data_IF_559168710192
#
_entry.id   IF_559168710192
#
_cell.length_a   1.000
_cell.length_b   1.000
_cell.length_c   1.000
_cell.angle_alpha   90.00
_cell.angle_beta   90.00
_cell.angle_gamma   90.00
#
_symmetry.space_group_name_H-M   'P 1'
#
loop_
_entity.id
_entity.type
_entity.pdbx_description
1 polymer ?
#
# COMPACT_ATOMS: atom_id res chain seq x y z
N UNK A 1 41.52 48.88 -26.75
CA UNK A 1 40.64 49.43 -26.03
C UNK A 1 39.78 47.71 -25.86
N UNK A 2 39.89 47.00 -24.95
CA UNK A 2 38.92 45.76 -24.50
C UNK A 2 37.65 46.41 -23.95
N UNK A 3 36.19 45.96 -24.76
CA UNK A 3 35.13 46.68 -24.71
C UNK A 3 34.81 46.19 -23.19
N UNK A 4 34.80 47.17 -22.14
CA UNK A 4 34.30 46.65 -21.03
C UNK A 4 32.77 45.93 -20.85
N UNK A 5 32.06 45.76 -21.44
CA UNK A 5 31.03 44.41 -21.89
C UNK A 5 31.79 43.57 -21.84
N UNK A 6 33.10 42.83 -22.10
CA UNK A 6 33.46 41.58 -22.23
C UNK A 6 33.87 41.28 -20.93
N UNK A 7 34.66 42.01 -19.80
CA UNK A 7 34.84 41.76 -18.70
C UNK A 7 33.75 41.86 -17.40
N UNK A 8 32.53 42.15 -17.74
CA UNK A 8 31.11 42.18 -17.27
C UNK A 8 30.25 40.72 -17.99
N UNK A 9 30.42 40.20 -19.22
CA UNK A 9 30.38 39.16 -19.31
C UNK A 9 31.28 37.93 -18.66
N UNK A 10 32.43 37.83 -18.84
CA UNK A 10 32.97 36.81 -18.72
C UNK A 10 32.99 36.73 -16.47
N UNK A 11 33.08 37.47 -15.93
CA UNK A 11 32.62 37.60 -14.64
C UNK A 11 31.14 36.80 -14.71
N UNK A 12 30.05 37.34 -15.18
CA UNK A 12 28.77 36.43 -15.22
C UNK A 12 29.15 35.11 -15.33
N UNK A 13 29.67 34.82 -16.42
CA UNK A 13 29.27 33.86 -16.77
C UNK A 13 30.44 33.26 -15.66
N UNK A 14 31.63 33.22 -15.85
CA UNK A 14 31.95 32.68 -14.10
C UNK A 14 31.20 31.84 -13.53
N UNK A 15 30.86 33.16 -12.50
CA UNK A 15 30.01 32.80 -11.24
C UNK A 15 29.03 31.55 -11.78
N UNK A 16 27.94 31.73 -13.22
CA UNK A 16 27.10 30.73 -13.81
C UNK A 16 27.60 29.62 -13.62
N UNK A 17 29.11 29.14 -14.20
CA UNK A 17 29.60 28.06 -14.08
C UNK A 17 30.01 27.08 -13.06
N UNK A 18 30.10 28.52 -11.75
CA UNK A 18 30.35 27.71 -10.78
C UNK A 18 28.46 27.35 -9.99
N UNK A 19 28.21 28.41 -9.90
CA UNK A 19 26.38 28.56 -9.25
C UNK A 19 25.49 27.04 -9.90
N UNK A 20 25.40 27.00 -11.27
CA UNK A 20 24.90 26.01 -11.41
C UNK A 20 25.40 24.34 -11.52
N UNK A 21 26.34 23.80 -11.32
CA UNK A 21 26.98 22.98 -10.22
C UNK A 21 26.51 22.36 -9.00
N UNK A 22 26.48 23.94 -8.38
CA UNK A 22 26.51 23.99 -6.55
C UNK A 22 24.86 23.67 -6.80
N UNK A 23 23.80 24.56 -7.41
CA UNK A 23 22.90 24.28 -7.13
C UNK A 23 21.83 22.69 -7.70
N UNK A 24 22.66 22.61 -8.65
CA UNK A 24 22.35 20.97 -8.94
C UNK A 24 22.89 20.20 -7.60
N UNK A 25 23.76 20.21 -7.15
CA UNK A 25 24.37 19.30 -5.91
C UNK A 25 23.14 19.81 -4.89
N UNK A 26 22.82 20.53 -4.62
CA UNK A 26 21.70 21.21 -3.25
C UNK A 26 20.68 20.61 -3.88
N UNK A 27 19.90 20.61 -5.03
CA UNK A 27 18.70 20.21 -5.63
C UNK A 27 18.50 18.70 -5.29
N UNK A 28 19.66 17.98 -5.75
CA UNK A 28 19.90 16.38 -6.09
C UNK A 28 19.75 16.00 -4.26
N UNK A 29 20.82 16.88 -3.94
CA UNK A 29 20.88 16.30 -2.00
C UNK A 29 19.04 16.85 -1.18
N UNK A 30 18.49 17.69 -1.52
CA UNK A 30 17.45 18.00 -1.07
C UNK A 30 16.25 16.78 -1.37
N UNK A 31 16.48 16.45 -3.10
CA UNK A 31 15.40 15.60 -3.18
C UNK A 31 15.65 14.17 -2.53
N UNK A 32 16.81 13.68 -2.07
CA UNK A 32 17.44 12.57 -1.65
C UNK A 32 16.68 12.62 -0.59
N UNK A 33 17.19 14.15 0.30
CA UNK A 33 16.88 13.90 1.92
C UNK A 33 15.01 13.93 2.26
N UNK A 34 14.59 14.40 0.98
CA UNK A 34 12.98 14.56 1.15
C UNK A 34 12.38 14.36 -0.50
N UNK A 35 12.38 12.31 -0.26
CA UNK A 35 11.98 11.95 -1.06
C UNK A 35 10.35 12.55 -1.41
N UNK A 36 9.84 12.21 -2.78
CA UNK A 36 8.75 12.01 -3.15
C UNK A 36 8.05 11.13 -4.34
N UNK A 37 7.03 10.16 -3.27
CA UNK A 37 6.86 8.98 -3.98
C UNK A 37 5.36 9.69 -4.82
N UNK A 38 5.35 9.43 -6.38
CA UNK A 38 4.01 9.63 -7.14
C UNK A 38 3.81 8.19 -7.73
N UNK A 39 2.09 8.40 -7.68
CA UNK A 39 1.78 7.11 -8.10
C UNK A 39 0.80 7.51 -9.15
N UNK A 40 0.48 7.08 -10.52
CA UNK A 40 -0.03 7.35 -11.70
C UNK A 40 -1.02 6.10 -11.30
N UNK A 41 -1.95 6.12 -12.35
CA UNK A 41 -2.75 4.89 -13.17
C UNK A 41 -2.43 5.09 -14.63
N UNK A 42 -2.01 3.80 -14.95
CA UNK A 42 -1.95 4.00 -16.25
C UNK A 42 -2.74 2.44 -16.93
N UNK A 43 -3.45 2.63 -17.84
CA UNK A 43 -4.66 1.72 -18.09
C UNK A 43 -3.58 0.28 -18.97
N UNK A 44 -2.38 1.11 -19.46
CA UNK A 44 -2.08 -0.06 -20.24
C UNK A 44 -0.75 -0.80 -19.09
N UNK A 45 -1.02 -1.01 -17.93
CA UNK A 45 -0.08 -1.85 -17.37
C UNK A 45 -0.59 -1.66 -15.68
N UNK A 46 -1.68 -2.20 -15.63
CA UNK A 46 -2.40 -2.42 -14.13
C UNK A 46 -1.79 -2.46 -12.90
N UNK A 47 -0.79 -3.99 -13.70
CA UNK A 47 0.00 -4.75 -12.81
C UNK A 47 1.38 -4.13 -12.31
N UNK A 48 1.90 -3.09 -12.84
CA UNK A 48 2.87 -2.32 -12.52
C UNK A 48 2.20 -1.02 -11.88
N UNK A 49 1.49 -0.30 -12.43
CA UNK A 49 0.18 0.24 -11.15
C UNK A 49 0.05 0.04 -10.17
N UNK A 50 1.05 0.36 -8.95
CA UNK A 50 0.31 0.15 -7.19
C UNK A 50 -0.74 1.19 -6.95
N UNK A 51 -2.00 0.96 -8.01
CA UNK A 51 -2.99 1.72 -7.78
C UNK A 51 -3.75 0.65 -9.17
N UNK A 52 -4.73 0.39 -7.99
CA UNK A 52 -6.05 -0.46 -7.83
C UNK A 52 -7.44 0.50 -8.17
N UNK A 53 -8.10 0.42 -9.49
CA UNK A 53 -9.34 1.28 -8.91
C UNK A 53 -10.48 0.34 -9.35
N UNK A 54 -11.66 0.53 -8.55
CA UNK A 54 -12.75 0.05 -8.03
C UNK A 54 -13.87 1.10 -8.76
N UNK A 55 -14.80 0.81 -9.34
CA UNK A 55 -16.20 1.29 -9.17
C UNK A 55 -17.45 0.87 -9.00
N UNK A 56 -18.35 1.58 -8.04
CA UNK A 56 -19.05 1.11 -7.79
C UNK A 56 -20.51 2.41 -7.97
N UNK A 57 -20.81 1.77 -9.29
CA UNK A 57 -21.65 2.97 -10.06
C UNK A 57 -23.07 2.92 -8.89
N UNK A 58 -23.61 1.82 -8.32
CA UNK A 58 -25.06 1.95 -7.62
C UNK A 58 -25.00 2.91 -6.17
N UNK A 59 -23.53 3.19 -5.59
CA UNK A 59 -23.28 3.85 -4.91
C UNK A 59 -22.57 5.58 -5.38
N UNK A 60 -22.12 5.89 -6.36
CA UNK A 60 -21.38 6.91 -6.85
C UNK A 60 -20.53 7.15 -6.50
N UNK A 61 -19.68 5.74 -6.12
CA UNK A 61 -18.48 5.93 -5.49
C UNK A 61 -17.08 5.33 -6.60
N UNK A 62 -15.98 6.00 -6.54
CA UNK A 62 -14.82 5.45 -7.56
C UNK A 62 -13.66 5.34 -6.08
N UNK A 63 -13.08 4.01 -5.77
CA UNK A 63 -12.20 3.74 -5.05
C UNK A 63 -10.94 3.77 -5.68
N UNK A 64 -9.51 3.83 -5.03
CA UNK A 64 -8.33 3.43 -5.68
C UNK A 64 -7.62 3.11 -4.32
N UNK A 65 -6.66 2.35 -4.46
CA UNK A 65 -5.09 2.72 -2.87
C UNK A 65 -3.94 2.58 -3.62
N UNK A 66 -3.24 2.69 -2.68
CA UNK A 66 -2.03 2.49 -3.10
C UNK A 66 -0.69 2.31 -2.10
N UNK A 67 0.06 2.00 -2.46
CA UNK A 67 1.19 0.93 -1.03
C UNK A 67 2.53 1.91 -1.24
N UNK A 68 2.27 2.72 -0.52
CA UNK A 68 3.96 3.59 -0.37
C UNK A 68 4.69 2.44 0.55
N UNK A 69 6.40 2.59 0.05
CA UNK A 69 7.55 1.96 0.63
C UNK A 69 8.02 2.98 1.62
N UNK A 70 7.43 4.23 1.44
CA UNK A 70 8.21 5.60 2.70
C UNK A 70 6.76 5.62 3.51
N UNK A 71 7.52 6.11 4.46
CA UNK A 71 6.83 6.95 5.48
C UNK A 71 6.84 8.42 5.26
N UNK A 72 5.44 8.90 4.07
CA UNK A 72 5.60 10.43 4.08
C UNK A 72 4.60 11.21 5.03
N UNK A 73 4.53 12.64 4.98
CA UNK A 73 4.03 13.41 6.35
C UNK A 73 2.22 13.54 5.32
N UNK A 74 2.62 14.42 4.30
CA UNK A 74 1.34 14.57 3.58
C UNK A 74 1.33 13.66 2.37
N UNK A 75 -0.47 13.42 2.38
CA UNK A 75 -0.66 12.85 0.43
C UNK A 75 -1.26 13.37 0.20
N UNK A 76 -0.60 13.77 -0.92
CA UNK A 76 -1.15 15.32 -2.09
C UNK A 76 -1.86 14.42 -3.08
N UNK A 77 -3.77 13.94 -3.03
CA UNK A 77 -4.29 13.74 -4.06
C UNK A 77 -4.68 14.84 -4.64
N UNK A 78 -4.26 14.29 -6.66
CA UNK A 78 -5.22 14.52 -7.40
C UNK A 78 -5.71 14.25 -8.17
N UNK A 79 -7.19 14.10 -8.74
CA UNK A 79 -8.16 13.86 -9.61
C UNK A 79 -8.28 14.64 -11.06
N UNK A 80 -8.26 14.33 -12.07
CA UNK A 80 -8.70 15.13 -12.91
C UNK A 80 -9.63 14.72 -13.60
N UNK A 81 -10.79 15.34 -13.96
CA UNK A 81 -12.18 14.97 -14.51
C UNK A 81 -11.96 15.80 -16.13
N UNK A 82 -12.35 15.08 -17.28
CA UNK A 82 -12.27 15.62 -18.18
C UNK A 82 -13.02 16.70 -19.47
N UNK A 83 -14.47 16.77 -18.57
CA UNK A 83 -15.56 17.65 -18.41
C UNK A 83 -16.59 17.44 -17.26
N UNK A 84 -16.30 18.34 -16.26
CA UNK A 84 -17.39 18.59 -14.93
C UNK A 84 -18.69 19.05 -15.74
N UNK A 85 -19.78 18.60 -16.02
CA UNK A 85 -20.98 19.24 -16.50
C UNK A 85 -21.48 20.02 -15.24
N UNK A 86 -22.38 21.21 -16.01
CA UNK A 86 -22.52 22.21 -14.69
C UNK A 86 -23.52 22.15 -13.94
N UNK A 87 -24.08 20.70 -13.51
CA UNK A 87 -25.19 19.74 -12.88
C UNK A 87 -24.21 19.45 -11.56
N UNK A 88 -22.49 19.29 -11.82
CA UNK A 88 -22.30 18.60 -10.78
C UNK A 88 -21.06 19.57 -9.84
N UNK A 89 -21.25 20.71 -10.40
CA UNK A 89 -20.86 22.27 -9.49
C UNK A 89 -21.73 22.37 -8.01
N UNK A 90 -22.58 21.61 -7.51
CA UNK A 90 -23.84 22.15 -6.96
C UNK A 90 -23.50 21.79 -5.57
N UNK A 91 -22.59 20.30 -5.66
CA UNK A 91 -22.50 19.67 -4.01
C UNK A 91 -21.54 19.08 -4.49
N UNK A 92 -20.29 19.63 -3.23
CA UNK A 92 -19.04 19.15 -3.03
C UNK A 92 -18.84 17.63 -2.89
N UNK A 93 -17.29 17.00 -3.49
CA UNK A 93 -16.51 15.76 -3.93
C UNK A 93 -16.87 15.84 -3.03
N UNK A 94 -16.68 13.89 -1.65
CA UNK A 94 -16.32 14.04 -0.80
C UNK A 94 -14.96 13.12 -0.79
N UNK A 95 -13.75 13.03 -0.53
CA UNK A 95 -13.00 12.36 -0.67
C UNK A 95 -12.66 11.99 0.51
N UNK A 96 -12.32 10.77 0.59
CA UNK A 96 -12.44 9.75 1.98
C UNK A 96 -10.74 9.28 1.99
N UNK A 97 -10.16 9.02 3.10
CA UNK A 97 -8.71 8.36 2.56
C UNK A 97 -8.81 7.67 4.35
N UNK A 98 -8.27 6.22 4.11
CA UNK A 98 -8.26 5.32 4.69
C UNK A 98 -7.14 4.52 5.03
N UNK A 99 -6.31 4.00 6.11
CA UNK A 99 -5.36 2.59 6.05
C UNK A 99 -5.84 1.60 6.93
N UNK A 100 -5.41 0.96 5.75
CA UNK A 100 -6.02 -1.01 5.80
C UNK A 100 -4.92 -1.83 5.30
N UNK A 101 -5.53 -2.84 4.93
CA UNK A 101 -4.88 -3.74 4.20
C UNK A 101 -5.33 -4.36 2.54
N UNK A 102 -5.08 -4.71 1.44
CA UNK A 102 -6.34 -4.23 0.43
C UNK A 102 -7.08 -5.99 0.54
N UNK A 103 -6.98 -7.11 1.02
CA UNK A 103 -7.42 -8.08 1.23
C UNK A 103 -8.64 -7.93 2.29
N UNK A 104 -8.26 -6.55 3.23
CA UNK A 104 -9.63 -6.76 4.03
C UNK A 104 -10.55 -5.52 3.37
N UNK A 105 -10.67 -5.23 2.07
CA UNK A 105 -11.67 -4.47 1.74
C UNK A 105 -12.46 -5.74 0.73
N UNK A 106 -11.57 -6.56 0.55
CA UNK A 106 -12.63 -7.99 -0.23
C UNK A 106 -13.80 -7.74 0.24
N UNK A 107 -15.16 -8.23 -0.75
CA UNK A 107 -16.28 -8.25 0.06
C UNK A 107 -16.50 -9.66 0.83
N UNK A 108 -17.82 -9.23 1.92
CA UNK A 108 -17.84 -10.25 3.32
C UNK A 108 -18.50 -11.68 1.93
N UNK A 109 -17.73 -13.11 2.57
CA UNK A 109 -17.78 -13.97 2.22
C UNK A 109 -19.28 -14.79 3.48
N UNK A 110 -19.64 -15.76 3.50
CA UNK A 110 -20.34 -16.59 4.17
C UNK A 110 -19.87 -16.32 5.02
N UNK A 111 -20.30 -16.17 6.55
CA UNK A 111 -19.84 -16.45 8.12
C UNK A 111 -19.54 -18.04 8.09
N UNK A 112 -18.71 -18.66 8.71
CA UNK A 112 -18.25 -19.90 8.94
C UNK A 112 -18.27 -20.19 10.63
N UNK A 113 -19.69 -20.95 10.69
CA UNK A 113 -20.05 -21.33 11.64
C UNK A 113 -19.63 -22.38 12.24
N UNK A 114 -19.23 -23.56 11.29
CA UNK A 114 -18.94 -24.72 11.72
C UNK A 114 -17.33 -25.39 11.33
N UNK A 115 -17.06 -26.30 12.44
CA UNK A 115 -15.29 -26.51 12.05
C UNK A 115 -15.15 -27.28 10.72
N UNK A 116 -15.82 -28.23 10.38
CA UNK A 116 -16.16 -28.59 8.98
C UNK A 116 -15.30 -28.00 7.87
N UNK A 117 -16.37 -26.75 7.63
CA UNK A 117 -16.50 -25.69 6.86
C UNK A 117 -15.07 -24.68 6.99
N UNK A 118 -14.94 -24.47 7.92
CA UNK A 118 -13.04 -23.95 8.61
C UNK A 118 -12.27 -24.62 8.32
N UNK A 119 -12.07 -26.26 8.51
CA UNK A 119 -10.95 -26.96 7.95
C UNK A 119 -11.33 -27.22 6.16
N UNK A 120 -11.90 -26.74 5.63
CA UNK A 120 -11.99 -26.83 4.27
C UNK A 120 -11.09 -25.46 3.73
N UNK A 121 -11.49 -24.44 4.37
CA UNK A 121 -10.65 -23.59 3.99
C UNK A 121 -9.48 -23.08 4.26
N UNK A 122 -9.00 -23.55 5.15
CA UNK A 122 -7.03 -23.69 5.85
C UNK A 122 -6.84 -25.03 5.22
N UNK A 123 -7.05 -25.94 4.93
CA UNK A 123 -6.67 -26.75 4.19
C UNK A 123 -6.73 -27.04 2.77
N UNK A 124 -7.82 -26.03 2.06
CA UNK A 124 -7.51 -26.39 0.61
C UNK A 124 -6.57 -26.53 -0.32
N UNK A 125 -6.59 -27.34 -1.35
CA UNK A 125 -5.77 -28.08 -1.87
C UNK A 125 -4.59 -28.67 -1.19
N UNK A 126 -4.17 -28.59 0.46
CA UNK A 126 -3.36 -28.42 1.21
C UNK A 126 -3.24 -29.71 2.01
N UNK A 127 -2.70 -30.99 1.53
CA UNK A 127 -3.00 -32.12 2.09
C UNK A 127 -1.65 -32.17 3.75
N UNK A 128 -0.91 -31.00 3.93
CA UNK A 128 0.08 -31.37 4.85
C UNK A 128 -0.52 -30.75 5.67
N UNK A 129 -0.20 -31.22 7.42
CA UNK A 129 -0.30 -30.36 8.98
C UNK A 129 0.02 -28.81 8.90
N UNK A 130 0.63 -28.13 7.56
CA UNK A 130 0.57 -26.86 8.01
C UNK A 130 -0.57 -26.39 7.10
N UNK A 131 -1.53 -25.23 8.18
CA UNK A 131 -2.89 -24.74 6.95
C UNK A 131 -2.46 -23.70 6.10
N UNK A 132 -2.94 -23.25 4.84
CA UNK A 132 -2.95 -22.41 4.38
C UNK A 132 -3.21 -20.77 5.35
N UNK A 133 -1.87 -19.84 5.03
CA UNK A 133 -1.53 -18.68 6.33
C UNK A 133 -0.95 -19.02 7.12
N UNK A 134 0.45 -20.09 7.14
CA UNK A 134 1.03 -20.42 7.90
C UNK A 134 2.07 -19.90 7.23
N UNK A 135 3.14 -19.52 7.83
CA UNK A 135 4.36 -18.83 7.77
C UNK A 135 5.96 -19.50 7.53
N UNK A 136 6.22 -20.28 6.86
CA UNK A 136 7.56 -21.37 7.28
C UNK A 136 8.79 -20.86 6.72
N UNK A 137 9.85 -20.50 7.94
CA UNK A 137 10.97 -20.58 7.77
C UNK A 137 12.17 -21.89 7.69
N UNK A 138 13.04 -22.03 6.77
CA UNK A 138 14.03 -22.30 6.11
C UNK A 138 15.30 -22.02 6.86
N UNK A 139 15.71 -22.68 7.70
CA UNK A 139 16.48 -22.18 8.45
C UNK A 139 17.93 -22.17 7.64
N UNK A 140 18.56 -22.86 6.75
CA UNK A 140 19.88 -23.04 6.14
C UNK A 140 20.14 -21.85 4.89
N UNK A 141 18.78 -21.37 4.70
CA UNK A 141 18.71 -19.84 3.94
C UNK A 141 18.15 -18.96 4.12
N UNK A 142 17.58 -18.70 5.26
CA UNK A 142 17.07 -17.89 5.96
C UNK A 142 15.49 -17.20 5.50
N UNK A 143 14.89 -18.19 4.02
CA UNK A 143 13.76 -17.97 3.75
C UNK A 143 12.51 -18.11 4.29
N UNK A 144 11.74 -17.14 3.88
CA UNK A 144 10.43 -17.03 4.47
C UNK A 144 9.58 -17.32 3.53
N UNK A 145 8.86 -18.15 3.73
CA UNK A 145 7.43 -18.52 2.81
C UNK A 145 6.10 -18.68 3.56
N UNK A 146 5.10 -18.12 2.44
CA UNK A 146 3.76 -18.12 3.04
C UNK A 146 2.94 -19.42 2.47
N UNK A 147 2.41 -20.27 3.03
CA UNK A 147 1.11 -21.05 2.26
C UNK A 147 0.05 -20.60 1.78
N UNK A 148 -0.03 -20.82 0.73
CA UNK A 148 -1.82 -20.49 0.04
C UNK A 148 -2.23 -21.16 -1.44
N UNK A 149 -3.29 -22.13 -0.39
CA UNK A 149 -3.92 -22.84 -2.01
C UNK A 149 -3.11 -24.52 -1.62
N UNK A 150 -1.93 -24.53 -1.08
CA UNK A 150 -1.35 -25.75 -0.81
C UNK A 150 0.26 -25.58 -1.75
N UNK A 151 0.40 -24.48 -2.59
CA UNK A 151 1.54 -23.49 -2.85
C UNK A 151 2.32 -22.58 -1.97
N UNK A 152 3.68 -22.54 -1.98
CA UNK A 152 4.57 -21.31 -1.58
C UNK A 152 4.67 -20.37 -2.10
N UNK A 153 4.59 -19.28 -1.48
CA UNK A 153 5.22 -17.93 -1.87
C UNK A 153 6.22 -17.70 -1.55
N UNK A 154 7.42 -16.88 -1.62
CA UNK A 154 8.83 -16.48 -0.71
C UNK A 154 8.55 -15.10 -0.54
N UNK A 155 8.74 -14.46 0.47
CA UNK A 155 8.34 -13.30 0.52
C UNK A 155 10.37 -12.98 0.03
N UNK A 156 10.41 -11.41 -0.14
CA UNK A 156 12.01 -11.22 -1.28
C UNK A 156 12.79 -10.35 0.35
N UNK A 157 11.91 -10.02 1.33
CA UNK A 157 13.01 -9.80 2.55
C UNK A 157 11.80 -9.10 3.60
N UNK A 158 12.08 -9.06 4.98
CA UNK A 158 11.62 -8.33 5.96
C UNK A 158 10.58 -7.23 6.05
N UNK A 159 11.10 -6.42 5.10
CA UNK A 159 10.05 -5.35 4.57
C UNK A 159 8.92 -5.66 4.37
N UNK A 160 8.59 -6.09 2.84
CA UNK A 160 7.31 -6.62 2.87
C UNK A 160 6.91 -7.70 3.95
N UNK A 161 7.68 -8.27 4.59
CA UNK A 161 6.60 -9.12 5.76
C UNK A 161 6.31 -8.40 6.82
N UNK A 162 6.94 -7.53 7.24
CA UNK A 162 6.52 -6.59 8.18
C UNK A 162 5.29 -5.64 8.01
N UNK A 163 5.47 -4.93 6.48
CA UNK A 163 4.41 -4.01 6.44
C UNK A 163 3.21 -4.29 5.81
N UNK A 164 2.95 -6.08 5.46
CA UNK A 164 1.93 -6.73 5.64
C UNK A 164 1.27 -7.26 7.06
N UNK A 165 2.30 -6.96 7.83
CA UNK A 165 2.03 -6.99 9.51
C UNK A 165 1.57 -8.26 9.54
N UNK A 166 2.71 -9.16 9.35
CA UNK A 166 3.15 -10.00 9.66
C UNK A 166 4.30 -10.39 10.88
N UNK A 167 4.71 -11.42 11.63
CA UNK A 167 5.83 -10.75 12.99
C UNK A 167 6.27 -12.23 12.60
N UNK A 168 7.81 -12.27 12.96
CA UNK A 168 8.58 -13.16 12.72
C UNK A 168 8.47 -14.07 13.88
N UNK A 169 7.94 -13.91 15.05
CA UNK A 169 7.47 -14.76 16.05
C UNK A 169 6.45 -16.08 15.60
N UNK A 170 5.65 -15.74 14.28
CA UNK A 170 4.85 -16.43 13.77
C UNK A 170 5.69 -17.68 13.00
N UNK A 171 6.59 -17.82 12.70
CA UNK A 171 7.24 -18.78 12.15
C UNK A 171 7.99 -19.99 12.43
N UNK A 172 7.12 -20.77 11.23
CA UNK A 172 7.26 -22.39 11.83
C UNK A 172 8.70 -22.59 10.96
N UNK A 173 9.26 -22.80 12.21
CA UNK A 173 10.53 -23.40 11.28
C UNK A 173 10.40 -25.02 10.56
N UNK A 174 11.19 -25.05 9.72
CA UNK A 174 10.92 -26.49 8.32
C UNK A 174 12.13 -26.99 7.74
N UNK A 175 12.40 -27.91 7.73
CA UNK A 175 13.54 -28.49 7.22
C UNK A 175 13.11 -28.54 5.53
N UNK A 176 14.46 -28.81 4.82
CA UNK A 176 13.75 -28.59 3.56
C UNK A 176 13.00 -29.54 2.50
N UNK A 177 13.24 -31.09 2.54
CA UNK A 177 12.24 -31.84 2.43
C UNK A 177 10.32 -31.76 3.23
N UNK A 178 10.17 -30.86 3.90
CA UNK A 178 9.01 -30.42 4.40
C UNK A 178 8.24 -29.63 3.82
N UNK A 179 9.29 -28.23 3.10
CA UNK A 179 9.17 -26.70 1.92
C UNK A 179 8.71 -27.77 1.17
N UNK A 180 9.67 -29.23 0.39
CA UNK A 180 9.64 -29.70 -0.94
C UNK A 180 8.33 -30.27 -1.37
N UNK A 181 7.59 -30.54 -0.48
CA UNK A 181 5.86 -30.95 -0.35
C UNK A 181 5.16 -30.20 -0.75
N UNK A 182 5.77 -28.41 -1.11
CA UNK A 182 4.90 -27.32 -1.97
C UNK A 182 5.32 -27.29 -2.91
N UNK A 183 4.89 -27.17 -4.23
CA UNK A 183 4.99 -26.73 -5.50
C UNK A 183 5.21 -25.24 -5.20
N UNK A 184 5.82 -24.20 -5.84
CA UNK A 184 6.32 -22.85 -5.96
C UNK A 184 4.69 -22.13 -6.98
N UNK A 185 3.90 -21.12 -6.22
CA UNK A 185 2.91 -20.53 -6.49
C UNK A 185 3.34 -20.03 -8.30
N UNK A 186 2.56 -20.36 -8.80
CA UNK A 186 2.82 -19.29 -10.41
C UNK A 186 3.11 -18.17 -10.27
N UNK A 187 2.95 -17.46 -9.14
CA UNK A 187 3.31 -15.94 -8.43
C UNK A 187 4.21 -16.23 -7.23
N UNK A 188 5.21 -16.93 -7.39
CA UNK A 188 6.14 -17.44 -6.57
C UNK A 188 6.56 -16.59 -5.50
N UNK A 189 7.14 -15.15 -5.61
CA UNK A 189 7.41 -13.78 -4.93
C UNK A 189 6.71 -13.25 -4.62
N UNK A 190 6.50 -12.95 -2.86
CA UNK A 190 5.26 -11.93 -2.29
C UNK A 190 5.68 -10.55 -2.81
N UNK A 191 4.90 -9.91 -3.24
CA UNK A 191 5.06 -7.88 -4.06
C UNK A 191 3.98 -7.30 -3.34
N UNK A 192 4.33 -5.81 -2.85
CA UNK A 192 3.65 -4.70 -2.46
C UNK A 192 2.51 -4.84 -3.40
N UNK A 193 2.37 -4.90 -4.45
CA UNK A 193 0.84 -5.10 -4.97
C UNK A 193 0.16 -5.90 -4.83
N UNK A 194 -0.15 -7.04 -4.00
CA UNK A 194 -0.64 -8.08 -4.06
C UNK A 194 -1.62 -7.81 -2.91
N UNK A 195 -2.65 -8.33 -2.62
CA UNK A 195 -3.38 -8.69 -1.03
C UNK A 195 -3.01 -9.61 -0.70
N UNK A 196 -3.11 -9.37 1.00
CA UNK A 196 -3.06 -11.19 1.67
C UNK A 196 -3.49 -12.46 0.34
N UNK A 197 -2.43 -13.48 0.56
CA UNK A 197 -3.69 -14.39 0.08
C UNK A 197 -4.23 -15.60 1.21
N UNK A 198 -4.84 -16.54 0.04
CA UNK A 198 -5.97 -17.27 0.80
C UNK A 198 -5.12 -18.09 2.04
N UNK A 199 -6.00 -18.26 3.27
CA UNK A 199 -5.46 -18.99 4.63
C UNK A 199 -5.41 -17.64 5.34
N UNK A 200 -5.18 -16.12 4.73
CA UNK A 200 -4.80 -15.43 5.93
C UNK A 200 -5.55 -14.91 6.60
N UNK A 201 -5.31 -15.11 8.19
CA UNK A 201 -6.55 -14.89 9.16
C UNK A 201 -6.00 -13.02 9.72
N UNK A 202 -7.38 -12.52 9.93
CA UNK A 202 -7.18 -10.86 10.39
C UNK A 202 -8.16 -10.84 11.45
N UNK A 203 -7.68 -10.65 12.55
CA UNK A 203 -8.55 -9.98 13.64
C UNK A 203 -8.57 -8.00 13.71
N UNK A 204 -9.91 -7.90 13.55
CA UNK A 204 -10.27 -6.62 13.56
C UNK A 204 -10.09 -5.95 14.62
N UNK A 205 -10.05 -4.95 15.10
CA UNK A 205 -10.33 -3.92 16.14
C UNK A 205 -10.96 -2.49 16.21
N UNK A 206 -11.67 -2.22 17.09
CA UNK A 206 -11.80 -2.77 17.97
C UNK A 206 -13.08 -3.79 18.41
N UNK A 207 -13.73 -4.40 17.10
CA UNK A 207 -14.93 -5.57 17.39
C UNK A 207 -14.38 -7.00 17.72
N UNK A 208 -12.44 -7.08 17.74
CA UNK A 208 -12.05 -8.43 18.03
C UNK A 208 -12.81 -9.47 17.09
N UNK A 209 -13.49 -9.32 15.88
CA UNK A 209 -13.67 -10.57 14.87
C UNK A 209 -12.68 -10.87 14.47
N UNK A 210 -12.58 -12.52 14.27
CA UNK A 210 -11.62 -12.97 13.09
C UNK A 210 -12.26 -13.24 11.81
N UNK A 211 -11.16 -12.67 10.75
CA UNK A 211 -11.47 -12.97 9.33
C UNK A 211 -10.72 -13.61 8.86
N UNK A 212 -11.30 -15.04 7.84
CA UNK A 212 -10.30 -15.84 7.20
C UNK A 212 -10.01 -15.34 5.57
N UNK A 213 -9.28 -15.04 4.95
CA UNK A 213 -8.81 -14.91 3.65
C UNK A 213 -9.51 -16.26 2.64
N UNK A 214 -10.28 -16.04 1.69
CA UNK A 214 -10.93 -17.36 1.05
C UNK A 214 -11.22 -16.73 -0.59
N UNK A 215 -11.04 -17.26 -1.33
CA UNK A 215 -11.33 -16.64 -2.89
C UNK A 215 -11.73 -15.77 -2.86
N UNK A 216 -11.06 -14.30 -2.67
CA UNK A 216 -11.16 -12.98 -2.62
C UNK A 216 -12.01 -12.84 -2.17
N UNK A 217 -12.60 -12.92 -0.89
CA UNK A 217 -13.89 -12.93 -0.48
C UNK A 217 -12.89 -12.87 1.19
N UNK A 218 -13.83 -11.97 2.80
CA UNK A 218 -13.52 -12.38 3.79
C UNK A 218 -14.58 -12.72 4.46
N UNK A 219 -14.34 -13.79 4.84
CA UNK A 219 -15.41 -14.85 5.91
C UNK A 219 -14.82 -14.64 7.57
N UNK A 220 -16.04 -14.39 8.32
CA UNK A 220 -15.98 -13.86 9.87
C UNK A 220 -16.03 -15.37 10.18
N UNK A 221 -15.10 -15.82 11.27
CA UNK A 221 -14.63 -17.04 11.91
C UNK A 221 -15.60 -16.98 13.26
N UNK A 222 -16.66 -17.49 13.50
CA UNK A 222 -17.94 -17.33 14.34
C UNK A 222 -17.23 -18.21 15.86
N UNK A 223 -16.55 -19.52 15.66
CA UNK A 223 -16.23 -19.85 16.76
C UNK A 223 -14.65 -19.97 16.29
N UNK A 224 -14.16 -19.48 17.82
CA UNK A 224 -12.38 -19.36 17.92
C UNK A 224 -12.14 -20.58 18.20
N UNK A 225 -12.50 -21.22 19.38
CA UNK A 225 -12.38 -22.73 19.46
C UNK A 225 -12.07 -23.78 18.46
N UNK A 226 -12.98 -23.65 17.48
CA UNK A 226 -12.69 -24.75 16.41
C UNK A 226 -11.50 -24.28 15.65
N UNK A 227 -11.14 -22.95 15.64
CA UNK A 227 -9.90 -22.33 14.83
C UNK A 227 -8.84 -23.49 15.67
N UNK A 228 -8.78 -23.16 16.89
CA UNK A 228 -7.84 -23.01 17.96
C UNK A 228 -7.11 -24.72 18.04
N UNK A 229 -8.62 -25.43 18.03
CA UNK A 229 -8.27 -27.14 17.85
C UNK A 229 -7.89 -27.13 16.12
N UNK A 230 -8.68 -26.94 15.29
CA UNK A 230 -7.65 -26.96 13.81
C UNK A 230 -6.28 -26.43 13.85
N UNK A 231 -5.77 -25.28 14.22
CA UNK A 231 -4.39 -24.48 14.32
C UNK A 231 -4.46 -24.39 15.35
N UNK A 232 -3.30 -25.03 16.42
CA UNK A 232 -3.38 -24.62 17.76
C UNK A 232 -2.04 -23.41 17.95
N UNK A 233 -1.31 -23.05 16.94
CA UNK A 233 -0.29 -21.67 16.95
C UNK A 233 -0.99 -21.06 15.81
N UNK A 234 -2.11 -20.89 15.24
CA UNK A 234 -2.85 -19.64 14.76
C UNK A 234 -2.11 -18.27 15.12
N UNK A 235 -2.00 -17.34 14.19
CA UNK A 235 -1.53 -15.94 14.36
C UNK A 235 -2.66 -15.30 13.20
N UNK A 236 -2.97 -13.80 13.66
CA UNK A 236 -4.11 -13.25 13.22
C UNK A 236 -2.84 -12.03 12.18
N UNK A 237 -3.11 -10.94 11.40
CA UNK A 237 -2.52 -9.83 11.07
C UNK A 237 -3.55 -8.94 11.54
N UNK A 238 -3.23 -7.78 12.59
CA UNK A 238 -3.87 -7.00 13.15
C UNK A 238 -4.78 -5.71 11.84
N UNK A 239 -6.18 -5.86 12.07
CA UNK A 239 -6.96 -4.72 11.46
C UNK A 239 -8.11 -4.18 12.24
N UNK A 240 -7.79 -2.60 11.43
CA UNK A 240 -8.96 -1.61 12.00
C UNK A 240 -10.41 -1.96 11.21
N UNK A 241 -11.13 -1.93 12.04
CA UNK A 241 -12.92 -1.96 11.70
C UNK A 241 -13.67 -0.97 12.16
N UNK A 242 -13.01 0.07 12.97
CA UNK A 242 -14.03 0.89 13.61
C UNK A 242 -14.60 1.60 12.10
N UNK A 243 -15.56 1.82 12.52
CA UNK A 243 -16.84 2.56 11.65
C UNK A 243 -16.71 4.07 11.62
N UNK A 244 -16.45 4.62 12.55
CA UNK A 244 -15.88 6.27 12.93
C UNK A 244 -14.90 6.47 13.28
N UNK A 245 -14.43 7.80 12.83
CA UNK A 245 -13.21 8.32 13.05
C UNK A 245 -11.74 7.39 12.45
N UNK A 246 -12.28 6.83 11.37
CA UNK A 246 -10.41 5.91 10.82
C UNK A 246 -10.43 6.25 9.70
N UNK A 247 -10.97 6.96 8.71
CA UNK A 247 -11.14 8.05 7.74
C UNK A 247 -10.88 9.47 7.96
N UNK A 248 -9.59 10.04 7.01
CA UNK A 248 -9.96 11.90 7.15
C UNK A 248 -10.80 12.16 5.72
N UNK A 249 -11.13 12.98 5.87
CA UNK A 249 -12.41 13.35 4.39
C UNK A 249 -11.79 14.61 4.05
N UNK A 250 -11.87 15.39 3.29
CA UNK A 250 -11.80 16.45 2.42
C UNK A 250 -12.71 16.18 1.34
N UNK A 251 -13.48 17.43 1.13
CA UNK A 251 -14.11 18.19 0.39
C UNK A 251 -13.79 19.34 -0.44
N UNK A 252 -13.22 19.04 -1.38
CA UNK A 252 -12.07 20.27 -2.56
C UNK A 252 -13.86 21.10 -2.91
N UNK A 253 -13.19 22.27 -3.19
CA UNK A 253 -13.96 23.48 -3.30
C UNK A 253 -14.13 23.44 -5.13
N UNK A 254 -14.97 23.55 -5.55
CA UNK A 254 -15.62 23.81 -7.23
C UNK A 254 -14.94 25.48 -8.02
N UNK A 255 -14.61 26.09 -7.25
CA UNK A 255 -14.34 27.53 -7.63
C UNK A 255 -12.98 28.24 -7.59
N UNK A 256 -12.25 27.28 -7.49
CA UNK A 256 -10.77 27.56 -7.81
C UNK A 256 -10.40 26.41 -9.15
N UNK A 257 -11.48 25.89 -9.30
CA UNK A 257 -10.47 24.83 -10.50
C UNK A 257 -11.23 25.35 -11.42
N UNK A 258 -10.88 25.94 -12.54
CA UNK A 258 -10.58 26.89 -13.78
C UNK A 258 -10.22 25.21 -14.87
N UNK A 259 -9.69 24.37 -14.50
CA UNK A 259 -8.99 22.98 -15.25
C UNK A 259 -10.21 21.62 -14.88
N UNK A 260 -10.80 21.78 -14.22
CA UNK A 260 -11.50 20.44 -13.92
C UNK A 260 -11.16 19.19 -12.62
N UNK A 261 -9.97 19.81 -12.34
CA UNK A 261 -8.65 18.69 -11.58
C UNK A 261 -9.13 18.97 -9.69
N UNK A 262 -9.54 18.30 -9.20
CA UNK A 262 -9.81 17.93 -7.94
C UNK A 262 -8.31 18.09 -7.22
N UNK A 263 -8.36 18.68 -6.23
CA UNK A 263 -6.74 18.35 -5.19
C UNK A 263 -7.08 17.75 -3.51
N UNK A 264 -6.56 17.23 -2.84
CA UNK A 264 -6.93 17.07 -1.27
C UNK A 264 -5.53 17.09 -1.02
N UNK A 265 -4.96 17.69 0.32
CA UNK A 265 -3.97 17.51 1.25
C UNK A 265 -4.39 16.81 2.46
N UNK A 266 -3.76 15.79 2.73
CA UNK A 266 -4.18 14.94 3.98
C UNK A 266 -2.73 15.01 4.77
N UNK A 267 -2.55 15.39 5.87
CA UNK A 267 -1.84 14.74 6.79
C UNK A 267 -1.58 13.67 7.59
N UNK A 268 -0.55 13.13 7.52
CA UNK A 268 -0.67 11.54 8.27
C UNK A 268 -0.94 11.58 9.32
N UNK A 269 -0.35 12.68 10.23
CA UNK A 269 -0.78 12.79 11.95
C UNK A 269 -1.80 12.91 12.22
N UNK A 270 -2.67 13.09 11.71
CA UNK A 270 -4.04 13.36 11.61
C UNK A 270 -4.67 12.14 11.35
N UNK A 271 -4.07 11.65 10.71
CA UNK A 271 -4.70 9.75 10.48
C UNK A 271 -4.82 9.14 11.91
N UNK A 272 -5.66 8.76 11.87
CA UNK A 272 -6.08 7.93 13.74
C UNK A 272 -5.26 6.64 13.14
N UNK A 273 -4.88 6.09 14.77
CA UNK A 273 -4.07 4.84 14.67
C UNK A 273 -4.61 3.30 14.15
N UNK A 274 -4.25 3.66 13.16
CA UNK A 274 -4.68 2.59 11.65
C UNK A 274 -3.91 1.62 11.53
N UNK A 275 -3.92 0.18 11.40
CA UNK A 275 -3.46 -1.05 10.76
C UNK A 275 -3.16 -1.21 9.84
N UNK A 276 -2.63 -1.56 9.46
CA UNK A 276 -2.20 -1.79 7.45
C UNK A 276 -0.95 -0.60 7.02
N UNK A 277 -0.67 -1.37 5.69
CA UNK A 277 0.24 -0.44 4.86
C UNK A 277 -0.43 0.10 3.62
N UNK A 278 -1.42 -0.10 3.69
CA UNK A 278 -2.19 0.71 1.97
C UNK A 278 -3.24 1.62 2.52
N UNK A 279 -3.05 2.45 1.35
CA UNK A 279 -3.58 3.85 1.37
C UNK A 279 -4.58 3.16 0.62
N UNK A 280 -6.33 3.43 1.12
CA UNK A 280 -7.74 3.74 0.14
C UNK A 280 -8.09 4.57 0.42
N UNK A 281 -8.23 5.03 -0.97
CA UNK A 281 -9.01 6.23 -0.97
C UNK A 281 -10.59 6.23 -1.86
N UNK A 282 -11.54 6.76 -1.27
CA UNK A 282 -13.16 6.54 -1.73
C UNK A 282 -13.48 8.25 -2.35
N UNK A 283 -13.50 8.28 -3.35
CA UNK A 283 -14.32 9.43 -3.89
C UNK A 283 -15.62 9.20 -4.62
N UNK A 284 -16.28 10.02 -3.68
CA UNK A 284 -17.97 10.36 -3.83
C UNK A 284 -18.14 11.48 -4.24
N UNK A 285 -18.79 11.39 -5.51
CA UNK A 285 -19.57 12.01 -6.42
C UNK A 285 -21.26 12.15 -6.37
N UNK A 286 -21.73 13.66 -6.53
CA UNK A 286 -22.88 13.64 -6.01
C UNK A 286 -23.99 12.94 -7.05
N UNK A 287 -25.16 12.22 -6.87
CA UNK A 287 -25.71 11.47 -7.59
C UNK A 287 -26.65 12.49 -8.47
N UNK A 288 -26.42 13.31 -9.49
CA UNK A 288 -26.80 14.30 -10.42
C UNK A 288 -25.33 14.34 -11.39
N UNK A 289 -24.22 13.65 -11.32
CA UNK A 289 -22.64 13.50 -12.34
C UNK A 289 -22.85 12.24 -12.68
N UNK A 290 -22.86 11.97 -13.63
CA UNK A 290 -22.69 10.58 -14.53
C UNK A 290 -21.23 10.59 -14.39
N UNK A 291 -21.34 9.31 -14.32
CA UNK A 291 -19.51 8.67 -14.16
C UNK A 291 -18.88 8.77 -15.27
N UNK A 292 -19.04 8.83 -16.51
CA UNK A 292 -18.50 9.12 -17.75
C UNK A 292 -17.74 10.26 -17.50
N UNK A 293 -17.98 11.13 -16.89
CA UNK A 293 -17.88 12.48 -16.61
C UNK A 293 -16.03 12.61 -15.76
N UNK A 294 -16.11 11.37 -15.14
CA UNK A 294 -14.95 11.25 -14.55
C UNK A 294 -13.20 10.11 -15.32
N UNK A 295 -12.63 10.88 -15.53
CA UNK A 295 -11.61 10.18 -16.13
C UNK A 295 -10.42 10.67 -15.36
N UNK A 296 -10.66 9.35 -14.51
CA UNK A 296 -9.22 8.48 -13.81
C UNK A 296 -8.37 8.23 -14.37
N UNK A 297 -7.79 8.32 -15.51
CA UNK A 297 -6.73 7.36 -16.62
C UNK A 297 -5.54 8.98 -15.88
N UNK A 298 -6.17 10.24 -15.58
CA UNK A 298 -5.14 11.38 -15.19
C UNK A 298 -5.38 11.32 -13.45
N UNK A 299 -6.00 10.04 -12.82
CA UNK A 299 -5.37 10.36 -11.60
C UNK A 299 -4.21 9.99 -11.03
N UNK A 300 -3.72 10.67 -10.16
CA UNK A 300 -2.27 10.43 -9.26
C UNK A 300 -2.55 10.48 -7.72
N UNK A 301 -1.78 10.09 -6.94
CA UNK A 301 -1.45 10.19 -5.39
C UNK A 301 0.19 10.55 -5.79
N UNK A 302 0.07 11.32 -4.91
CA UNK A 302 1.60 12.08 -4.61
C UNK A 302 1.56 12.22 -3.27
N UNK A 303 2.85 11.34 -2.72
CA UNK A 303 3.07 11.20 -0.93
C UNK A 303 4.08 12.13 -0.93
N UNK A 304 4.21 12.71 -0.17
CA UNK A 304 5.41 13.95 0.09
C UNK A 304 5.57 14.13 1.88
N UNK A 305 7.34 13.88 1.85
CA UNK A 305 7.40 13.72 2.79
C UNK A 305 7.61 15.34 3.47
N UNK A 306 7.55 15.01 5.06
CA UNK A 306 7.81 16.12 5.88
C UNK A 306 9.10 16.56 6.01
N UNK A 307 9.65 18.16 5.64
CA UNK A 307 10.42 19.00 6.24
C UNK A 307 11.09 18.84 7.53
N UNK A 308 11.58 17.71 7.64
CA UNK A 308 11.81 17.25 9.05
C UNK A 308 13.22 16.95 9.47
N UNK A 309 14.22 17.24 10.64
CA UNK A 309 15.07 16.43 10.79
C UNK A 309 15.12 15.05 11.11
N UNK A 310 14.07 14.49 11.50
CA UNK A 310 13.30 13.16 11.43
C UNK A 310 13.57 12.34 10.24
N UNK A 311 12.94 12.95 9.17
CA UNK A 311 12.83 12.70 7.85
C UNK A 311 14.44 11.99 6.68
N UNK A 312 15.13 14.06 7.40
CA UNK A 312 16.34 14.02 7.20
C UNK A 312 17.29 12.30 7.27
N UNK A 313 17.04 12.36 8.79
CA UNK A 313 17.57 11.36 9.82
C UNK A 313 17.14 9.86 9.27
N UNK A 314 15.89 9.41 8.60
CA UNK A 314 15.76 8.39 7.92
C UNK A 314 15.89 7.84 6.62
N UNK A 315 16.24 8.68 5.99
CA UNK A 315 16.60 8.97 4.73
C UNK A 315 18.51 8.52 4.84
N UNK A 316 18.81 9.15 5.52
CA UNK A 316 20.21 9.13 5.94
C UNK A 316 20.45 7.61 6.24
N UNK A 317 19.76 7.09 6.91
CA UNK A 317 19.75 5.53 7.67
C UNK A 317 19.44 5.01 6.36
N UNK A 318 18.66 5.09 6.07
CA UNK A 318 18.13 3.74 4.45
C UNK A 318 19.57 3.87 3.46
N UNK A 319 19.78 5.58 3.33
CA UNK A 319 20.82 5.28 2.29
C UNK A 319 22.09 4.21 2.85
N UNK A 320 22.78 4.67 4.02
CA UNK A 320 23.83 3.84 4.36
C UNK A 320 23.55 2.32 4.43
N UNK A 321 21.91 1.86 4.86
CA UNK A 321 21.81 0.51 4.66
C UNK A 321 21.87 0.06 3.36
N UNK A 322 21.79 1.11 2.46
CA UNK A 322 21.60 0.46 0.94
C UNK A 322 23.18 0.74 0.54
N UNK A 323 23.88 1.16 1.17
CA UNK A 323 25.31 1.40 0.55
C UNK A 323 26.27 0.00 1.61
N UNK A 324 25.78 -0.33 2.59
CA UNK A 324 26.12 -1.10 3.68
C UNK A 324 25.86 -2.74 3.10
N UNK A 325 24.83 -2.65 2.23
CA UNK A 325 24.11 -4.05 1.81
C UNK A 325 24.71 -4.83 0.95
N UNK A 326 24.40 -3.46 -0.52
CA UNK A 326 25.22 -3.34 -1.60
C UNK A 326 27.14 -3.59 -1.18
N UNK A 327 27.84 -3.29 -0.69
CA UNK A 327 29.31 -3.08 -0.69
C UNK A 327 29.77 -4.26 0.50
N UNK A 328 28.86 -4.50 2.01
CA UNK A 328 29.75 -5.18 2.81
C UNK A 328 29.09 -6.18 2.96
N UNK A 329 28.14 -6.80 3.06
CA UNK A 329 27.14 -8.23 2.93
C UNK A 329 26.73 -8.85 2.08
N UNK A 330 27.25 -8.50 0.90
CA UNK A 330 27.01 -9.06 -0.56
C UNK A 330 28.32 -9.96 -0.84
N UNK A 331 29.54 -10.05 -0.06
CA UNK A 331 30.52 -11.17 0.39
C UNK A 331 30.44 -12.43 0.79
#
# INVERSE_FOLDING_TARGET
>A
MQPSSIKKIYKWTRIVIFAVPVFTILTGMYLILFPIESFGYSSGQPENSKFEISKNDAKHEISFGVFPTLNHQYIDLSVNFEKIGTSCAEKPFEITIEKTYQAFLFPDGEPIGDKQSLREYLFRDNKSKYPNGSLLHLKPTDEVYLLSGGKKIIFPGPEIFRAFGYNFDNLAEVEKSALDQFPDADNRVFLWTRPHPDGTLFQAYPSHRIFIVADGKKHEVKDTGDLSELWHEYFTVPVNDATEGNQLTCSPDFEELGDGKIACRFDRQLMPSSLGGYYHFTVKYPDECRQTDVNIEKAGVRLVSGKSFATVKDSFRKIFASIVNRYFLKQ
#
